data_IF_398289043397
#
_entry.id   IF_398289043397
#
_cell.length_a   1.000
_cell.length_b   1.000
_cell.length_c   1.000
_cell.angle_alpha   90.00
_cell.angle_beta   90.00
_cell.angle_gamma   90.00
#
_symmetry.space_group_name_H-M   'P 1'
#
loop_
_entity.id
_entity.type
_entity.pdbx_description
1 polymer ?
#
# COMPACT_ATOMS: atom_id res chain seq x y z
N UNK A 1 22.54 17.06 -2.96
CA UNK A 1 21.19 16.33 -2.71
C UNK A 1 21.09 15.19 -3.32
N UNK A 2 20.39 13.99 -2.27
CA UNK A 2 20.60 12.48 -2.58
C UNK A 2 19.65 11.45 -3.02
N UNK A 3 18.17 12.24 -2.78
CA UNK A 3 17.23 11.42 -3.50
C UNK A 3 16.52 12.44 -4.40
N UNK A 4 15.57 11.45 -5.12
CA UNK A 4 14.33 12.91 -5.79
C UNK A 4 13.37 11.64 -6.10
N UNK A 5 12.21 11.21 -6.06
CA UNK A 5 11.16 10.94 -6.11
C UNK A 5 10.45 11.51 -7.48
N UNK A 6 9.90 10.97 -8.06
CA UNK A 6 9.15 11.65 -9.79
C UNK A 6 8.08 11.21 -9.75
N UNK A 7 6.58 11.58 -9.71
CA UNK A 7 5.78 11.10 -9.96
C UNK A 7 4.73 11.79 -10.94
N UNK A 8 4.41 11.13 -11.83
CA UNK A 8 3.43 12.13 -13.27
C UNK A 8 2.30 11.45 -13.40
N UNK A 9 1.51 12.17 -13.73
CA UNK A 9 0.50 11.68 -13.94
C UNK A 9 0.23 11.35 -15.75
N UNK A 10 -0.51 10.62 -16.15
CA UNK A 10 -0.75 10.00 -17.38
C UNK A 10 -0.54 10.71 -18.63
N UNK A 11 -0.79 11.67 -18.30
CA UNK A 11 -0.66 12.96 -19.61
C UNK A 11 0.25 13.20 -19.77
N UNK A 12 1.95 12.83 -19.39
CA UNK A 12 3.17 12.95 -19.60
C UNK A 12 3.45 11.33 -19.99
N UNK A 13 2.82 10.62 -20.56
CA UNK A 13 3.89 9.07 -20.67
C UNK A 13 4.58 9.24 -21.89
N UNK A 14 4.29 10.32 -23.14
CA UNK A 14 5.14 10.42 -24.21
C UNK A 14 6.40 11.17 -24.16
N UNK A 15 6.56 12.23 -22.68
CA UNK A 15 7.35 13.28 -22.45
C UNK A 15 8.49 12.37 -21.50
N UNK A 16 7.64 11.43 -20.78
CA UNK A 16 8.64 11.04 -19.26
C UNK A 16 9.95 10.72 -19.84
N UNK A 17 10.51 10.50 -20.88
CA UNK A 17 12.01 10.41 -21.15
C UNK A 17 12.19 11.68 -21.09
N UNK A 18 11.60 12.78 -22.26
CA UNK A 18 12.69 14.26 -22.31
C UNK A 18 12.73 14.86 -20.68
N UNK A 19 11.46 14.51 -20.09
CA UNK A 19 11.52 15.08 -18.70
C UNK A 19 12.51 14.26 -17.58
N UNK A 20 13.00 13.27 -17.69
CA UNK A 20 13.84 12.11 -16.71
C UNK A 20 15.15 13.16 -17.55
N UNK A 21 15.67 13.31 -18.51
CA UNK A 21 16.61 13.72 -19.14
C UNK A 21 16.71 15.16 -18.95
N UNK A 22 15.81 16.59 -18.69
CA UNK A 22 16.00 17.50 -18.32
C UNK A 22 15.97 17.53 -16.77
N UNK A 23 15.61 17.15 -15.97
CA UNK A 23 15.82 17.13 -14.26
C UNK A 23 17.10 16.22 -13.98
N UNK A 24 17.58 15.25 -14.88
CA UNK A 24 19.25 14.95 -14.66
C UNK A 24 19.85 15.90 -14.54
N UNK A 25 20.09 16.79 -15.96
CA UNK A 25 20.86 17.70 -16.37
C UNK A 25 20.60 18.56 -15.42
N UNK A 26 19.32 19.17 -15.06
CA UNK A 26 19.53 20.45 -14.40
C UNK A 26 19.70 20.06 -12.88
N UNK A 27 19.73 19.11 -12.23
CA UNK A 27 19.33 18.70 -10.62
C UNK A 27 20.65 18.11 -10.40
N UNK A 28 20.95 17.01 -11.32
CA UNK A 28 22.09 16.01 -11.29
C UNK A 28 21.71 14.99 -9.64
N UNK A 29 20.49 14.65 -9.52
CA UNK A 29 20.45 13.96 -8.49
C UNK A 29 21.38 12.55 -8.56
N UNK A 30 21.83 12.46 -7.36
CA UNK A 30 22.60 11.13 -7.20
C UNK A 30 21.37 9.58 -7.47
N UNK A 31 20.72 9.72 -7.29
CA UNK A 31 19.36 8.31 -7.13
C UNK A 31 18.18 9.75 -7.90
N UNK A 32 17.29 8.88 -8.88
CA UNK A 32 16.19 9.23 -9.19
C UNK A 32 15.03 8.27 -8.93
N UNK A 33 14.11 7.80 -8.37
CA UNK A 33 12.75 6.92 -8.75
C UNK A 33 11.78 7.94 -9.20
N UNK A 34 10.79 6.81 -9.65
CA UNK A 34 9.02 7.19 -9.47
C UNK A 34 8.59 6.33 -10.62
N UNK A 35 7.57 7.35 -11.13
CA UNK A 35 6.41 6.22 -11.62
C UNK A 35 5.42 7.35 -12.16
N UNK A 36 4.60 6.58 -12.92
CA UNK A 36 3.29 7.02 -13.61
C UNK A 36 2.44 6.75 -12.20
N UNK A 37 1.27 8.00 -12.38
CA UNK A 37 -0.41 7.79 -11.72
C UNK A 37 -1.21 8.03 -12.13
N UNK A 38 -2.51 7.06 -11.69
CA UNK A 38 -4.05 8.26 -12.40
C UNK A 38 -3.90 9.59 -11.76
N UNK A 39 -3.41 9.74 -10.32
CA UNK A 39 -3.34 10.94 -9.73
C UNK A 39 -2.01 11.30 -9.87
N UNK A 40 -2.22 12.49 -8.94
CA UNK A 40 -0.53 13.30 -8.29
C UNK A 40 -0.76 13.70 -7.05
N UNK A 41 -0.55 13.22 -5.69
CA UNK A 41 -0.44 13.65 -4.90
C UNK A 41 0.67 15.16 -4.68
N UNK A 42 0.81 16.23 -4.51
CA UNK A 42 1.49 17.08 -3.88
C UNK A 42 1.12 18.34 -2.57
N UNK A 43 1.99 18.23 -1.50
CA UNK A 43 1.53 18.87 -0.61
C UNK A 43 0.29 18.47 0.33
N UNK A 44 -0.48 19.15 0.29
CA UNK A 44 -2.26 19.22 0.89
C UNK A 44 -2.94 18.78 -0.40
N UNK A 45 -2.44 18.45 -1.55
CA UNK A 45 -3.57 18.12 -2.72
C UNK A 45 -3.65 17.21 -3.24
N UNK A 46 -4.78 16.55 -3.76
CA UNK A 46 -4.46 15.95 -4.75
C UNK A 46 -5.03 16.24 -6.08
N UNK A 47 -3.99 15.65 -7.47
CA UNK A 47 -4.52 16.27 -8.59
C UNK A 47 -5.41 14.82 -9.45
N UNK A 48 -6.63 14.91 -9.71
CA UNK A 48 -7.22 14.02 -10.33
C UNK A 48 -7.25 13.90 -11.49
N UNK A 49 -7.54 15.05 -11.81
CA UNK A 49 -8.17 15.50 -13.28
C UNK A 49 -7.13 16.31 -14.05
N UNK A 50 -6.17 16.45 -13.79
CA UNK A 50 -5.32 17.72 -14.18
C UNK A 50 -3.84 17.25 -14.50
N UNK A 51 -3.05 17.41 -15.54
CA UNK A 51 -1.91 16.82 -15.97
C UNK A 51 -1.14 17.52 -14.66
N UNK A 52 -0.41 17.15 -14.08
CA UNK A 52 0.41 17.27 -12.89
C UNK A 52 1.95 16.22 -12.77
N UNK A 53 2.75 16.74 -12.37
CA UNK A 53 3.95 16.56 -11.95
C UNK A 53 4.97 16.78 -10.74
N UNK A 54 4.96 15.75 -9.53
CA UNK A 54 5.53 16.27 -8.78
C UNK A 54 6.55 15.76 -8.28
N UNK A 55 7.67 16.53 -7.98
CA UNK A 55 8.83 16.30 -8.11
C UNK A 55 9.27 16.55 -6.21
N UNK A 56 9.69 15.66 -5.39
CA UNK A 56 9.96 15.69 -4.08
C UNK A 56 11.65 15.84 -4.01
N UNK A 57 12.40 16.35 -3.31
CA UNK A 57 13.64 16.48 -3.69
C UNK A 57 14.59 16.12 -1.36
N UNK A 58 15.07 15.16 -1.53
CA UNK A 58 15.87 15.19 0.00
C UNK A 58 17.26 15.44 -0.42
N UNK A 59 17.76 15.98 1.15
CA UNK A 59 19.63 15.61 1.74
C UNK A 59 19.14 14.77 2.63
N UNK A 60 19.76 13.54 2.53
CA UNK A 60 19.99 12.83 3.88
C UNK A 60 21.34 12.29 4.01
N UNK A 61 21.89 12.83 5.24
CA UNK A 61 23.54 13.10 5.10
C UNK A 61 23.37 11.87 6.04
N UNK A 62 24.44 11.19 6.06
CA UNK A 62 24.97 9.84 6.65
C UNK A 62 23.59 8.29 6.49
N UNK A 63 22.63 8.54 5.42
CA UNK A 63 22.33 7.93 5.26
C UNK A 63 22.37 6.96 4.11
N UNK A 64 22.81 5.48 3.73
CA UNK A 64 23.18 4.44 2.96
C UNK A 64 21.62 4.79 2.12
N UNK A 65 22.00 5.00 0.61
CA UNK A 65 20.99 4.85 -0.61
C UNK A 65 21.34 3.92 -1.45
N UNK A 66 20.83 3.19 -1.77
CA UNK A 66 20.73 2.25 -2.76
C UNK A 66 19.56 2.40 -3.79
N UNK A 67 19.56 2.57 -4.83
CA UNK A 67 18.32 2.67 -6.18
C UNK A 67 18.53 1.73 -7.27
N UNK A 68 17.56 1.31 -7.52
CA UNK A 68 17.87 -0.19 -8.45
C UNK A 68 16.20 -0.16 -9.26
N UNK A 69 16.58 -0.90 -10.26
CA UNK A 69 15.20 -1.32 -10.99
C UNK A 69 15.29 -2.45 -10.84
N UNK A 70 14.26 -3.34 -10.13
CA UNK A 70 14.48 -5.10 -9.80
C UNK A 70 13.25 -5.14 -10.65
N UNK A 71 13.78 -7.05 -11.46
CA UNK A 71 12.50 -7.54 -12.25
C UNK A 71 12.51 -8.71 -11.63
N UNK A 72 11.34 -9.79 -12.13
CA UNK A 72 11.23 -11.02 -11.51
C UNK A 72 11.04 -11.72 -13.04
N UNK A 73 12.42 -13.07 -12.44
CA UNK A 73 12.17 -13.87 -14.08
C UNK A 73 12.06 -15.24 -13.31
N UNK A 74 10.99 -15.96 -14.19
CA UNK A 74 10.08 -17.14 -14.17
C UNK A 74 10.96 -18.11 -13.90
N UNK A 75 11.78 -19.05 -13.04
CA UNK A 75 12.47 -20.50 -13.42
C UNK A 75 11.70 -21.47 -13.07
N UNK A 76 11.90 -22.67 -13.24
CA UNK A 76 11.33 -24.07 -13.65
C UNK A 76 10.92 -24.04 -11.78
N UNK A 77 11.77 -23.66 -10.97
CA UNK A 77 11.22 -23.58 -9.74
C UNK A 77 10.67 -22.61 -8.93
N UNK A 78 9.92 -21.98 -9.73
CA UNK A 78 9.27 -20.68 -9.22
C UNK A 78 9.05 -19.51 -9.66
N UNK A 79 10.67 -18.88 -9.75
CA UNK A 79 11.07 -17.26 -9.99
C UNK A 79 12.13 -16.61 -8.96
N UNK A 80 12.55 -15.60 -9.82
CA UNK A 80 13.91 -15.08 -8.85
C UNK A 80 13.64 -13.14 -9.05
N UNK A 81 14.16 -12.47 -7.94
CA UNK A 81 14.03 -11.23 -8.35
C UNK A 81 15.22 -10.72 -8.60
N UNK A 82 15.77 -10.04 -9.95
CA UNK A 82 17.00 -9.67 -10.16
C UNK A 82 17.46 -8.06 -10.24
N UNK A 83 18.24 -7.97 -9.80
CA UNK A 83 18.57 -6.28 -10.01
C UNK A 83 18.96 -5.60 -8.80
N UNK A 84 19.47 -6.17 -8.16
CA UNK A 84 20.04 -6.30 -6.80
C UNK A 84 21.61 -6.06 -7.01
N UNK A 85 21.84 -4.64 -6.33
CA UNK A 85 23.34 -4.04 -6.17
C UNK A 85 24.30 -4.64 -5.33
N UNK A 86 25.00 -5.24 -5.58
CA UNK A 86 26.21 -5.93 -4.57
C UNK A 86 26.74 -4.82 -3.94
N UNK A 87 26.24 -3.17 -3.91
CA UNK A 87 26.49 -2.49 -3.16
C UNK A 87 25.77 -2.56 -1.43
N UNK A 88 24.80 -2.75 -1.66
CA UNK A 88 23.46 -3.25 -0.46
C UNK A 88 23.80 -4.69 0.29
N UNK A 89 24.77 -5.32 0.07
CA UNK A 89 25.62 -6.14 0.79
C UNK A 89 24.21 -7.55 1.33
N UNK A 90 24.98 -8.11 2.24
CA UNK A 90 23.67 -9.17 3.09
C UNK A 90 23.57 -8.86 4.36
N UNK A 91 23.48 -7.54 4.51
CA UNK A 91 23.67 -7.04 5.87
C UNK A 91 22.88 -5.82 5.93
N UNK A 92 22.01 -5.35 6.53
CA UNK A 92 21.13 -4.44 6.21
C UNK A 92 20.88 -3.93 8.02
N UNK A 93 20.77 -2.45 7.97
CA UNK A 93 20.81 -1.81 9.33
C UNK A 93 19.44 -1.86 9.83
N UNK A 94 19.16 -1.94 11.12
CA UNK A 94 17.91 -2.00 11.92
C UNK A 94 16.87 -1.07 11.10
N UNK A 95 17.47 0.11 10.80
CA UNK A 95 16.41 1.45 10.03
C UNK A 95 16.36 1.23 9.07
N UNK A 96 16.70 0.20 8.07
CA UNK A 96 16.28 0.15 7.06
C UNK A 96 14.79 0.18 6.31
N UNK A 97 14.39 0.74 5.62
CA UNK A 97 13.24 1.23 5.16
C UNK A 97 13.28 1.10 2.95
N UNK A 98 12.45 0.19 2.60
CA UNK A 98 12.59 0.15 1.26
C UNK A 98 11.20 0.92 0.79
N UNK A 99 11.41 1.64 -0.19
CA UNK A 99 10.66 2.64 -1.21
C UNK A 99 10.25 1.78 -2.41
N UNK A 100 9.17 1.35 -2.81
CA UNK A 100 8.94 0.95 -4.37
C UNK A 100 7.76 1.63 -4.93
N UNK A 101 8.09 1.73 -6.57
CA UNK A 101 6.63 1.65 -7.47
C UNK A 101 6.96 0.31 -8.34
N UNK A 102 6.24 -0.22 -8.29
CA UNK A 102 6.15 -1.27 -9.06
C UNK A 102 5.41 -1.25 -10.35
N UNK A 103 5.55 -1.96 -11.51
CA UNK A 103 4.38 -1.86 -12.93
C UNK A 103 3.46 -3.03 -12.47
N UNK A 104 2.35 -3.22 -12.25
CA UNK A 104 1.18 -3.77 -11.66
C UNK A 104 1.13 -4.84 -13.04
N UNK A 105 1.70 -5.01 -14.17
CA UNK A 105 1.53 -6.45 -15.17
C UNK A 105 2.55 -6.92 -14.79
N UNK A 106 3.39 -6.73 -14.47
CA UNK A 106 5.07 -7.42 -14.93
C UNK A 106 5.86 -7.87 -13.76
N UNK A 107 5.71 -7.23 -12.49
CA UNK A 107 5.88 -7.49 -11.43
C UNK A 107 5.32 -7.98 -9.94
N UNK A 108 5.25 -9.24 -9.62
CA UNK A 108 4.76 -9.70 -8.62
C UNK A 108 4.91 -9.77 -7.48
N UNK A 109 4.38 -8.54 -7.06
CA UNK A 109 5.08 -7.61 -5.86
C UNK A 109 4.70 -8.17 -4.14
N UNK A 110 3.81 -8.77 -4.05
CA UNK A 110 2.98 -10.04 -3.05
C UNK A 110 4.48 -11.03 -2.67
N UNK A 111 4.74 -11.94 -4.10
CA UNK A 111 6.03 -12.84 -4.17
C UNK A 111 7.16 -12.04 -3.58
N UNK A 112 7.59 -10.70 -4.12
CA UNK A 112 9.01 -10.29 -3.37
C UNK A 112 8.36 -9.80 -1.90
N UNK A 113 7.44 -9.58 -1.46
CA UNK A 113 7.10 -9.27 -0.04
C UNK A 113 7.15 -10.50 0.37
N UNK A 114 6.35 -11.57 -0.06
CA UNK A 114 6.53 -12.57 1.14
C UNK A 114 8.26 -13.12 0.92
N UNK A 115 9.03 -13.06 -0.16
CA UNK A 115 10.79 -13.84 0.10
C UNK A 115 11.54 -12.14 0.68
N UNK A 116 10.96 -10.99 0.96
CA UNK A 116 11.34 -10.33 2.04
C UNK A 116 11.47 -10.68 3.11
N UNK A 117 10.25 -11.10 3.61
CA UNK A 117 9.66 -11.43 5.07
C UNK A 117 10.37 -12.95 5.39
N UNK A 118 10.45 -13.84 4.73
CA UNK A 118 12.09 -14.56 4.92
C UNK A 118 13.27 -13.98 4.86
N UNK A 119 13.81 -13.16 4.27
CA UNK A 119 15.25 -13.24 4.30
C UNK A 119 15.24 -11.43 5.05
N UNK A 120 14.02 -10.98 5.54
CA UNK A 120 14.17 -9.97 6.19
C UNK A 120 13.24 -9.14 6.95
N UNK A 121 12.99 -10.36 8.08
CA UNK A 121 11.68 -9.84 8.55
C UNK A 121 11.83 -8.54 9.11
N UNK A 122 10.53 -8.64 9.62
CA UNK A 122 10.48 -6.90 9.97
C UNK A 122 11.04 -5.59 8.90
N UNK A 123 11.33 -5.78 8.40
CA UNK A 123 12.07 -4.39 7.44
C UNK A 123 10.68 -4.30 6.27
N UNK A 124 10.61 -2.90 7.22
CA UNK A 124 9.07 -1.86 5.96
C UNK A 124 9.56 -1.74 4.97
N UNK A 125 8.46 -2.30 3.93
CA UNK A 125 8.28 -1.74 2.63
C UNK A 125 7.43 -1.13 2.11
N UNK A 126 7.33 0.71 1.90
CA UNK A 126 6.12 1.48 1.45
C UNK A 126 6.45 1.69 0.08
N UNK A 127 5.39 1.98 -0.05
CA UNK A 127 5.28 2.33 -2.37
C UNK A 127 3.23 1.87 -2.61
N UNK A 128 3.46 1.72 -3.96
CA UNK A 128 2.80 1.41 -4.34
C UNK A 128 3.13 1.00 -6.24
N UNK A 129 1.87 0.40 -7.07
CA UNK A 129 1.57 0.10 -8.43
C UNK A 129 1.53 1.12 -9.05
N UNK A 130 2.35 1.46 -9.84
CA UNK A 130 1.99 2.56 -10.97
C UNK A 130 0.30 2.48 -11.50
N UNK A 131 -0.33 3.60 -11.99
CA UNK A 131 -1.07 3.46 -12.20
C UNK A 131 -1.43 4.46 -13.27
N UNK A 132 -2.58 4.10 -13.78
CA UNK A 132 -3.74 5.50 -14.84
C UNK A 132 -3.69 4.01 -16.17
N UNK A 133 -3.30 3.23 -16.57
CA UNK A 133 -3.43 2.39 -17.32
C UNK A 133 -4.05 1.12 -17.09
N UNK A 134 -5.08 0.42 -18.21
CA UNK A 134 -5.00 -0.78 -17.34
C UNK A 134 -4.02 -1.73 -18.92
N UNK A 135 -3.63 -1.63 -19.43
CA UNK A 135 -3.14 -2.86 -20.00
C UNK A 135 -1.10 -3.04 -19.58
N UNK A 136 -0.99 -4.16 -19.95
CA UNK A 136 0.52 -4.05 -19.49
C UNK A 136 1.66 -3.34 -20.56
N UNK A 137 2.38 -2.99 -19.56
CA UNK A 137 3.60 -2.61 -20.27
C UNK A 137 2.83 -0.46 -21.10
N UNK A 138 2.00 -0.18 -20.27
CA UNK A 138 1.68 1.45 -20.32
C UNK A 138 2.15 2.03 -19.59
N UNK A 139 1.71 1.76 -18.60
CA UNK A 139 2.41 2.18 -16.68
C UNK A 139 3.89 2.00 -16.73
N UNK A 140 4.60 3.09 -16.27
CA UNK A 140 6.07 3.65 -16.34
C UNK A 140 6.38 3.80 -15.19
N UNK A 141 7.59 3.18 -14.88
CA UNK A 141 8.20 3.09 -13.63
C UNK A 141 9.98 4.28 -13.91
N UNK A 142 10.43 4.83 -13.23
CA UNK A 142 11.87 5.20 -13.42
C UNK A 142 12.71 5.11 -12.20
N UNK A 143 14.42 4.87 -12.95
CA UNK A 143 15.30 4.23 -12.19
C UNK A 143 16.40 5.18 -12.77
N UNK A 144 16.70 5.99 -11.95
CA UNK A 144 18.02 6.88 -12.58
C UNK A 144 17.49 8.02 -14.05
N UNK A 145 18.28 7.38 -14.91
CA UNK A 145 18.43 8.18 -16.35
C UNK A 145 17.16 7.54 -16.83
N UNK A 146 16.46 6.35 -16.56
CA UNK A 146 16.22 5.55 -17.63
C UNK A 146 14.46 5.41 -17.25
N UNK A 147 13.45 5.15 -18.26
CA UNK A 147 11.84 4.84 -18.22
C UNK A 147 11.84 3.42 -18.57
N UNK A 148 11.00 2.66 -18.06
CA UNK A 148 11.07 1.62 -17.94
C UNK A 148 9.02 1.24 -18.00
N UNK A 149 8.92 0.07 -18.66
CA UNK A 149 7.49 -0.26 -18.65
C UNK A 149 7.24 -2.08 -18.45
N UNK A 150 8.13 -1.92 -17.48
CA UNK A 150 7.97 -3.35 -16.78
C UNK A 150 9.05 -3.55 -15.30
N UNK A 151 8.92 -4.02 -14.28
CA UNK A 151 9.54 -4.06 -13.46
C UNK A 151 9.34 -3.31 -12.33
N UNK A 152 10.08 -3.14 -11.15
CA UNK A 152 10.11 -2.07 -10.19
C UNK A 152 11.26 -0.88 -9.90
N UNK A 153 10.58 -0.05 -9.70
CA UNK A 153 11.52 1.21 -9.14
C UNK A 153 11.62 1.06 -7.65
N UNK A 154 13.23 0.94 -7.19
CA UNK A 154 12.95 0.60 -5.64
C UNK A 154 14.14 1.60 -4.80
N UNK A 155 14.02 1.91 -3.76
CA UNK A 155 15.13 2.21 -3.19
C UNK A 155 15.08 2.09 -1.87
N UNK A 156 16.24 1.54 -1.21
CA UNK A 156 16.53 1.27 -0.11
C UNK A 156 17.16 2.20 0.97
N UNK A 157 16.83 2.85 1.58
CA UNK A 157 17.33 3.48 2.72
C UNK A 157 17.93 3.09 3.90
N UNK A 158 19.03 2.87 4.79
CA UNK A 158 19.33 2.55 6.13
C UNK A 158 20.45 3.83 6.41
N UNK A 159 20.38 3.22 8.04
CA UNK A 159 21.60 4.54 8.26
C UNK A 159 21.64 5.62 8.59
N UNK A 160 20.69 5.93 9.43
CA UNK A 160 21.00 7.49 9.81
C UNK A 160 19.56 8.10 9.17
N UNK A 161 18.46 7.03 8.48
CA UNK A 161 17.16 7.67 8.36
C UNK A 161 16.04 7.54 9.57
N UNK A 162 15.55 8.09 10.20
CA UNK A 162 14.22 7.65 10.86
C UNK A 162 12.78 7.72 10.14
N UNK A 163 11.84 6.87 10.03
CA UNK A 163 11.01 7.01 9.41
C UNK A 163 9.96 6.32 10.16
N UNK A 164 8.83 6.85 9.86
CA UNK A 164 7.26 5.73 10.63
C UNK A 164 6.56 5.95 9.18
N UNK A 165 5.82 4.31 9.42
CA UNK A 165 4.97 3.67 8.18
C UNK A 165 3.39 4.06 9.06
N UNK A 166 2.62 4.07 8.33
CA UNK A 166 0.79 4.60 8.21
C UNK A 166 0.72 3.80 7.30
N UNK A 167 -0.53 2.84 8.02
CA UNK A 167 -1.12 1.69 6.59
C UNK A 167 -2.69 1.98 6.92
N UNK A 168 -3.87 2.81 6.79
CA UNK A 168 -5.29 3.16 6.37
C UNK A 168 -6.12 2.51 5.89
N UNK A 169 -6.59 1.19 5.98
CA UNK A 169 -7.18 0.29 4.89
C UNK A 169 -8.56 0.73 4.81
N UNK A 170 -9.09 1.95 6.00
CA UNK A 170 -10.47 2.44 5.09
C UNK A 170 -11.23 1.87 5.65
N UNK A 171 -11.62 0.82 6.71
CA UNK A 171 -12.19 -0.15 6.96
C UNK A 171 -12.56 -0.37 8.57
N UNK A 172 -13.79 -0.52 8.51
CA UNK A 172 -14.28 -0.80 10.04
C UNK A 172 -14.84 -2.46 10.64
N UNK A 173 -14.59 -2.44 11.51
CA UNK A 173 -15.15 -4.02 12.04
C UNK A 173 -16.33 -3.83 12.44
N UNK A 174 -17.48 -4.97 11.74
CA UNK A 174 -19.07 -5.24 12.31
C UNK A 174 -18.82 -6.48 13.12
N UNK A 175 -20.12 -6.37 13.97
CA UNK A 175 -20.24 -8.04 14.70
C UNK A 175 -19.15 -8.40 15.34
N UNK A 176 -19.25 -9.60 16.11
CA UNK A 176 -17.90 -9.99 16.98
C UNK A 176 -17.00 -10.78 16.05
N UNK A 177 -15.76 -11.49 16.24
CA UNK A 177 -15.06 -12.28 15.86
C UNK A 177 -15.27 -13.58 16.08
N UNK A 178 -14.72 -14.56 14.78
CA UNK A 178 -14.83 -15.28 14.72
C UNK A 178 -13.46 -16.41 14.48
N UNK A 179 -13.40 -17.48 15.78
CA UNK A 179 -12.00 -18.33 14.37
C UNK A 179 -12.36 -19.21 13.09
N UNK A 180 -11.85 -19.22 12.62
CA UNK A 180 -12.04 -20.36 11.22
C UNK A 180 -12.03 -21.78 11.76
N UNK A 181 -12.97 -22.40 11.66
CA UNK A 181 -13.11 -24.08 12.07
C UNK A 181 -12.89 -24.97 10.82
N UNK A 182 -13.52 -24.58 8.95
CA UNK A 182 -12.85 -25.13 8.80
C UNK A 182 -12.90 -23.87 7.11
N UNK A 183 -11.88 -24.25 6.24
CA UNK A 183 -11.91 -23.77 4.89
C UNK A 183 -10.86 -24.16 3.97
N UNK A 184 -11.23 -24.05 2.66
CA UNK A 184 -10.26 -24.66 1.57
C UNK A 184 -9.88 -23.47 0.75
N UNK A 185 -8.51 -23.62 1.06
CA UNK A 185 -7.88 -22.48 -0.37
C UNK A 185 -8.17 -21.07 0.09
N UNK A 186 -8.95 -20.04 -0.64
CA UNK A 186 -9.79 -18.71 -0.47
C UNK A 186 -11.30 -18.62 -0.11
N UNK A 187 -11.90 -20.01 0.55
CA UNK A 187 -13.07 -20.41 1.04
C UNK A 187 -13.21 -20.67 2.55
N UNK A 188 -13.77 -20.02 3.38
CA UNK A 188 -14.76 -20.36 4.27
C UNK A 188 -15.40 -20.67 4.52
N UNK A 189 -15.65 -21.93 4.88
CA UNK A 189 -16.82 -22.78 5.16
C UNK A 189 -17.26 -22.58 6.01
N UNK A 190 -16.67 -22.65 6.84
CA UNK A 190 -17.26 -22.94 8.78
C UNK A 190 -16.01 -21.50 9.33
N UNK A 191 -17.17 -20.92 10.37
CA UNK A 191 -16.72 -20.00 11.51
C UNK A 191 -17.84 -20.55 12.45
N UNK A 192 -16.66 -20.09 13.75
CA UNK A 192 -17.00 -20.73 14.91
C UNK A 192 -18.12 -21.86 15.26
N UNK A 193 -17.47 -22.80 14.52
CA UNK A 193 -18.59 -24.34 14.18
C UNK A 193 -19.55 -24.05 13.49
N UNK A 194 -20.11 -22.77 12.96
CA UNK A 194 -21.55 -22.83 11.82
C UNK A 194 -20.67 -22.41 10.60
N UNK A 195 -21.72 -22.65 9.90
CA UNK A 195 -21.69 -22.22 8.23
C UNK A 195 -21.11 -21.08 8.15
N UNK A 196 -20.39 -20.96 7.29
CA UNK A 196 -19.86 -19.18 7.02
C UNK A 196 -20.95 -18.40 6.41
N UNK A 197 -22.05 -18.96 5.69
CA UNK A 197 -22.53 -18.16 5.20
C UNK A 197 -23.44 -18.15 5.95
N UNK A 198 -24.17 -18.83 7.23
CA UNK A 198 -25.30 -18.49 8.13
C UNK A 198 -24.50 -17.42 9.30
N UNK A 199 -23.44 -17.94 9.77
CA UNK A 199 -23.08 -16.60 10.45
C UNK A 199 -22.79 -15.35 9.57
N UNK A 200 -22.83 -15.10 8.48
CA UNK A 200 -22.79 -13.88 7.41
C UNK A 200 -24.27 -13.10 7.56
N UNK A 201 -25.42 -14.18 7.04
CA UNK A 201 -26.73 -14.20 7.19
C UNK A 201 -27.47 -13.71 8.28
N UNK A 202 -27.13 -14.21 9.65
CA UNK A 202 -27.30 -13.96 10.83
C UNK A 202 -26.63 -12.05 11.06
N UNK A 203 -25.08 -12.10 10.85
CA UNK A 203 -24.71 -10.67 11.09
C UNK A 203 -25.66 -9.58 10.75
N UNK A 204 -25.84 -9.98 9.10
CA UNK A 204 -26.76 -9.26 8.65
C UNK A 204 -28.06 -8.63 9.25
N UNK A 205 -28.49 -9.70 9.81
CA UNK A 205 -30.01 -9.78 10.19
C UNK A 205 -29.90 -8.33 11.30
N UNK A 206 -28.83 -8.94 12.36
CA UNK A 206 -28.45 -8.52 13.72
C UNK A 206 -28.02 -6.74 13.72
N UNK A 207 -27.48 -6.07 12.12
CA UNK A 207 -27.33 -4.79 11.89
C UNK A 207 -27.73 -4.23 11.91
N UNK A 208 -27.26 -2.54 12.44
CA UNK A 208 -28.79 -1.25 11.64
C UNK A 208 -28.78 -1.11 10.89
N UNK A 209 -30.16 -0.44 10.13
CA UNK A 209 -30.41 -0.22 8.58
C UNK A 209 -29.11 0.46 7.65
N UNK A 210 -28.39 1.22 8.60
CA UNK A 210 -27.22 2.07 7.69
C UNK A 210 -25.97 0.80 7.19
N UNK A 211 -25.98 0.06 8.50
CA UNK A 211 -24.82 -0.70 7.99
C UNK A 211 -25.27 -1.98 7.39
N UNK A 212 -26.29 -2.27 7.23
CA UNK A 212 -26.89 -3.12 6.11
C UNK A 212 -27.41 -2.50 4.58
N UNK A 213 -27.31 -1.22 4.29
CA UNK A 213 -26.75 -0.60 2.99
C UNK A 213 -25.37 -0.66 2.95
N UNK A 214 -24.74 -0.36 3.67
CA UNK A 214 -23.08 -0.57 4.06
C UNK A 214 -22.40 -1.50 3.52
N UNK A 215 -22.91 -2.50 3.43
CA UNK A 215 -22.70 -4.51 3.80
C UNK A 215 -23.13 -4.37 2.47
N UNK A 216 -24.03 -3.62 1.87
CA UNK A 216 -25.12 -4.31 0.63
C UNK A 216 -23.70 -3.91 -0.57
N UNK A 217 -23.08 -2.60 -0.40
CA UNK A 217 -22.28 -2.02 -1.26
C UNK A 217 -20.90 -2.71 -1.17
N UNK A 218 -20.76 -3.88 -0.11
CA UNK A 218 -19.14 -4.43 -0.43
C UNK A 218 -19.22 -4.61 1.08
N UNK A 219 -18.71 -6.07 1.52
CA UNK A 219 -17.92 -6.41 2.81
C UNK A 219 -16.76 -6.99 2.57
N UNK A 220 -16.09 -7.04 3.91
CA UNK A 220 -14.41 -7.34 3.63
C UNK A 220 -14.36 -8.92 5.35
N UNK A 221 -13.62 -9.17 4.80
CA UNK A 221 -13.06 -10.06 5.90
C UNK A 221 -11.63 -9.47 6.36
N UNK A 222 -11.48 -8.87 8.03
CA UNK A 222 -9.97 -8.59 8.24
C UNK A 222 -9.79 -9.84 9.29
N UNK A 223 -8.43 -10.32 8.76
CA UNK A 223 -7.90 -11.31 9.58
C UNK A 223 -6.97 -10.62 10.34
N UNK A 224 -6.50 -11.53 11.55
CA UNK A 224 -5.87 -10.90 12.57
C UNK A 224 -4.48 -11.51 11.72
N UNK A 225 -3.09 -10.45 12.12
CA UNK A 225 -2.10 -10.11 11.64
C UNK A 225 -1.25 -11.27 12.73
N UNK A 226 -1.80 -11.05 14.08
CA UNK A 226 -0.75 -11.62 15.39
C UNK A 226 -2.60 -12.38 15.97
N UNK A 227 -2.10 -13.89 16.49
CA UNK A 227 -2.98 -14.28 17.06
C UNK A 227 -2.37 -14.21 18.43
N UNK A 228 -1.36 -13.30 19.01
CA UNK A 228 -0.70 -13.41 20.41
C UNK A 228 -1.11 -12.40 21.08
N UNK A 229 -2.37 -11.30 20.89
CA UNK A 229 -3.17 -10.64 21.17
C UNK A 229 -4.49 -10.71 22.05
N UNK A 230 -4.33 -10.31 23.45
CA UNK A 230 -5.59 -10.63 24.01
C UNK A 230 -6.76 -9.62 23.30
N UNK A 231 -6.60 -8.34 22.83
CA UNK A 231 -7.44 -6.84 22.45
C UNK A 231 -6.82 -6.89 21.14
N UNK A 232 -7.86 -6.63 20.24
CA UNK A 232 -7.32 -6.24 18.91
C UNK A 232 -7.77 -4.77 18.56
N UNK A 233 -6.91 -3.98 17.86
CA UNK A 233 -7.07 -2.64 18.05
C UNK A 233 -7.48 -2.32 16.10
N UNK A 234 -7.82 -1.25 15.61
CA UNK A 234 -7.70 -0.85 14.34
C UNK A 234 -5.79 -0.66 13.89
N UNK A 235 -5.97 -1.40 12.72
CA UNK A 235 -4.85 -1.50 12.37
C UNK A 235 -4.07 -3.13 12.74
N UNK A 236 -4.38 -3.90 13.49
CA UNK A 236 -4.20 -5.04 14.06
C UNK A 236 -4.83 -6.09 12.44
N UNK A 237 -5.67 -5.91 11.97
CA UNK A 237 -6.60 -6.77 11.08
C UNK A 237 -5.96 -6.30 9.55
N UNK A 238 -5.52 -7.60 8.73
CA UNK A 238 -4.94 -7.15 7.39
C UNK A 238 -6.65 -7.94 7.03
N UNK A 239 -6.86 -6.26 6.38
CA UNK A 239 -8.73 -6.23 5.38
C UNK A 239 -8.19 -7.51 3.44
N UNK A 240 -9.08 -7.90 3.16
CA UNK A 240 -9.11 -8.57 2.64
C UNK A 240 -10.57 -8.87 1.85
N UNK A 241 -10.40 -8.53 0.89
CA UNK A 241 -12.14 -8.26 -0.37
C UNK A 241 -12.65 -9.84 -0.50
N UNK A 242 -14.08 -9.77 0.46
CA UNK A 242 -15.15 -10.77 -0.43
C UNK A 242 -15.35 -10.79 -1.51
N UNK A 243 -14.65 -11.76 -2.66
CA UNK A 243 -14.82 -12.15 -3.74
C UNK A 243 -16.22 -12.78 -4.18
N UNK A 244 -16.84 -13.22 -3.29
CA UNK A 244 -18.54 -14.15 -2.96
C UNK A 244 -18.61 -14.47 -2.23
N UNK A 245 -20.16 -15.66 -2.91
CA UNK A 245 -20.59 -16.53 -1.33
C UNK A 245 -21.01 -17.85 -2.84
N UNK A 246 -20.38 -18.78 -1.87
CA UNK A 246 -21.21 -20.27 -2.65
C UNK A 246 -22.18 -20.23 -1.60
N UNK A 247 -23.53 -20.87 -2.31
CA UNK A 247 -24.70 -21.37 -1.53
C UNK A 247 -24.90 -22.54 -1.42
N UNK A 248 -24.00 -23.39 -2.35
CA UNK A 248 -23.83 -24.67 -1.96
C UNK A 248 -22.89 -25.57 -1.23
N UNK A 249 -21.93 -24.74 -1.10
CA UNK A 249 -21.04 -25.48 -0.10
C UNK A 249 -21.25 -24.43 1.32
N UNK A 250 -22.20 -23.59 1.49
CA UNK A 250 -22.55 -22.64 2.23
C UNK A 250 -21.17 -21.46 2.90
N UNK A 251 -20.25 -21.48 2.10
CA UNK A 251 -19.36 -20.52 2.45
C UNK A 251 -18.98 -18.94 1.65
N UNK A 252 -17.78 -18.49 2.18
CA UNK A 252 -18.11 -17.33 1.90
C UNK A 252 -15.73 -17.26 1.23
N UNK A 253 -16.38 -16.29 0.02
CA UNK A 253 -14.87 -16.50 -0.85
C UNK A 253 -14.58 -15.25 -0.41
N UNK A 254 -12.79 -15.80 -0.13
CA UNK A 254 -12.35 -14.28 -0.06
C UNK A 254 -10.58 -13.89 -0.67
N UNK A 255 -10.19 -12.92 -1.17
CA UNK A 255 -9.32 -12.87 -2.11
C UNK A 255 -7.82 -12.98 -1.18
N UNK A 256 -7.98 -13.80 -0.59
CA UNK A 256 -6.89 -14.41 0.49
C UNK A 256 -6.80 -15.77 0.31
N UNK A 257 -5.40 -16.57 0.48
CA UNK A 257 -5.54 -18.04 1.54
C UNK A 257 -5.52 -17.75 2.86
N UNK A 258 -6.73 -18.66 3.48
CA UNK A 258 -6.80 -19.05 4.82
C UNK A 258 -6.98 -19.68 5.24
N UNK A 259 -6.99 -20.29 6.71
CA UNK A 259 -6.26 -21.63 7.35
C UNK A 259 -7.15 -21.39 8.45
N UNK A 260 -7.58 -22.51 8.82
CA UNK A 260 -8.18 -23.06 9.94
C UNK A 260 -7.31 -22.62 11.56
N UNK A 261 -8.09 -22.04 12.09
CA UNK A 261 -7.53 -21.58 13.50
C UNK A 261 -7.14 -19.88 13.39
N UNK A 262 -7.18 -19.40 12.36
CA UNK A 262 -7.20 -18.05 12.50
C UNK A 262 -8.23 -17.32 12.63
N UNK A 263 -8.00 -16.02 13.01
CA UNK A 263 -9.10 -15.26 13.95
C UNK A 263 -10.02 -13.87 12.55
N UNK A 264 -10.51 -14.20 12.47
CA UNK A 264 -11.54 -13.01 11.57
C UNK A 264 -12.27 -12.46 12.19
N UNK A 265 -13.01 -11.11 11.33
CA UNK A 265 -14.04 -10.30 11.66
C UNK A 265 -14.49 -9.85 10.19
N UNK A 266 -15.95 -9.50 10.34
CA UNK A 266 -16.49 -8.73 8.76
C UNK A 266 -15.73 -7.44 8.97
N UNK A 267 -15.89 -6.69 8.09
CA UNK A 267 -15.66 -5.67 7.83
C UNK A 267 -16.94 -4.45 7.39
N UNK A 268 -16.74 -3.78 6.79
CA UNK A 268 -17.63 -2.62 5.82
C UNK A 268 -16.76 -1.90 5.31
N UNK A 269 -16.47 -0.71 4.92
CA UNK A 269 -15.73 0.55 4.15
C UNK A 269 -16.96 1.25 3.99
N UNK A 270 -16.69 2.57 4.28
CA UNK A 270 -17.15 3.80 3.63
C UNK A 270 -16.20 4.96 3.83
N UNK A 271 -16.70 6.04 4.13
CA UNK A 271 -15.97 7.23 3.38
C UNK A 271 -15.51 8.19 5.07
N UNK A 272 -16.59 7.70 6.07
CA UNK A 272 -16.59 8.04 7.04
C UNK A 272 -15.56 6.96 7.90
N UNK A 273 -15.45 5.97 8.18
CA UNK A 273 -14.61 4.97 8.85
C UNK A 273 -13.11 5.11 7.80
N UNK A 274 -12.84 5.54 6.98
CA UNK A 274 -11.79 5.72 6.11
C UNK A 274 -10.85 7.21 6.97
N UNK A 275 -12.07 7.71 7.11
CA UNK A 275 -11.40 9.28 7.27
C UNK A 275 -11.42 9.14 8.39
N UNK A 276 -11.83 8.49 9.39
CA UNK A 276 -11.79 8.42 10.95
C UNK A 276 -10.10 7.65 11.32
N UNK A 277 -10.24 6.37 10.88
CA UNK A 277 -8.87 5.73 10.73
C UNK A 277 -7.92 6.23 10.31
N UNK A 278 -7.60 7.06 9.25
CA UNK A 278 -6.58 7.54 9.00
C UNK A 278 -6.36 8.54 9.55
N UNK A 279 -7.41 9.65 10.67
CA UNK A 279 -6.96 10.55 11.39
C UNK A 279 -6.39 9.93 13.11
N UNK A 280 -7.13 8.69 13.43
CA UNK A 280 -6.41 8.02 14.13
C UNK A 280 -5.36 7.62 13.93
N UNK A 281 -4.85 6.67 12.79
CA UNK A 281 -3.14 6.48 12.93
C UNK A 281 -2.23 7.69 12.64
N UNK A 282 -2.53 8.92 11.89
CA UNK A 282 -1.69 9.72 12.46
C UNK A 282 -1.61 10.71 13.37
N UNK A 283 -2.74 10.72 14.28
CA UNK A 283 -3.00 11.56 15.45
C UNK A 283 -1.79 10.39 16.51
N UNK A 284 -1.18 9.20 16.09
CA UNK A 284 -0.31 7.96 16.90
C UNK A 284 1.06 8.47 16.62
N UNK A 285 1.44 9.39 15.02
CA UNK A 285 2.86 10.02 14.93
C UNK A 285 3.00 11.10 16.32
N UNK A 286 4.32 10.47 17.21
CA UNK A 286 4.74 11.61 17.77
C UNK A 286 5.37 12.46 17.58
N UNK A 287 6.44 12.26 16.89
CA UNK A 287 7.91 12.64 16.87
C UNK A 287 7.61 14.03 15.34
N UNK A 288 7.83 15.27 15.46
CA UNK A 288 8.11 15.91 14.10
C UNK A 288 8.64 15.13 12.93
N UNK A 289 7.83 15.33 12.01
CA UNK A 289 8.15 14.88 10.82
C UNK A 289 8.88 16.11 9.91
N UNK A 290 9.87 15.84 8.88
CA UNK A 290 10.38 16.72 8.04
C UNK A 290 9.77 16.57 6.83
N UNK A 291 9.25 15.55 6.17
CA UNK A 291 8.76 15.12 5.16
C UNK A 291 7.81 14.09 4.38
N UNK A 292 7.14 13.56 3.87
CA UNK A 292 6.25 12.16 3.72
C UNK A 292 6.25 11.95 2.74
N UNK A 293 5.96 10.65 2.12
CA UNK A 293 5.17 9.74 0.71
C UNK A 293 3.53 9.72 1.06
N UNK A 294 3.19 9.79 0.04
CA UNK A 294 1.60 8.82 0.65
C UNK A 294 1.30 8.44 -0.98
N UNK A 295 1.27 7.57 -0.59
CA UNK A 295 0.60 6.25 -2.08
C UNK A 295 -0.97 5.55 -1.55
N UNK A 296 -1.73 6.52 -2.27
CA UNK A 296 -2.79 6.24 -1.94
C UNK A 296 -3.83 5.66 -3.40
N UNK A 297 -4.60 4.86 -2.61
CA UNK A 297 -5.81 4.09 -3.70
C UNK A 297 -6.32 4.74 -5.17
N UNK A 298 -6.33 4.41 -6.38
CA UNK A 298 -6.99 4.83 -7.27
C UNK A 298 -8.50 4.98 -6.77
N UNK A 299 -8.89 3.91 -5.93
CA UNK A 299 -10.12 3.80 -5.30
C UNK A 299 -10.69 5.11 -4.10
N UNK A 300 -10.04 5.81 -3.88
CA UNK A 300 -9.79 6.84 -2.44
C UNK A 300 -10.04 7.90 -3.60
N UNK A 301 -9.82 9.23 -2.93
CA UNK A 301 -10.02 10.25 -3.48
C UNK A 301 -11.42 10.49 -3.80
N UNK A 302 -12.07 11.51 -4.89
CA UNK A 302 -13.07 11.99 -4.70
C UNK A 302 -14.15 10.49 -5.30
N UNK A 303 -13.51 9.29 -5.54
CA UNK A 303 -14.44 8.45 -5.95
C UNK A 303 -14.79 7.77 -4.21
N UNK A 304 -14.04 8.23 -3.59
CA UNK A 304 -14.67 7.81 -2.16
C UNK A 304 -14.86 8.98 -1.21
N UNK A 305 -14.49 10.16 -1.23
CA UNK A 305 -14.82 10.69 -1.08
C UNK A 305 -15.59 12.10 -1.36
N UNK A 306 -16.63 12.85 -0.10
CA UNK A 306 -17.44 14.06 -0.82
C UNK A 306 -16.52 15.04 -1.13
N UNK A 307 -15.13 15.58 -0.39
CA UNK A 307 -14.48 16.59 -0.19
C UNK A 307 -12.99 16.39 -1.32
N UNK A 308 -12.78 16.84 -1.76
CA UNK A 308 -11.49 16.82 -2.66
C UNK A 308 -9.97 17.00 -2.10
N UNK A 309 -9.24 16.21 -2.18
CA UNK A 309 -7.78 16.12 -1.27
C UNK A 309 -7.46 15.81 -0.03
N UNK A 310 -8.19 14.69 0.01
CA UNK A 310 -9.10 14.07 1.40
C UNK A 310 -7.84 13.81 2.13
N UNK A 311 -6.92 12.54 1.96
CA UNK A 311 -5.82 11.94 2.08
C UNK A 311 -4.91 12.95 2.37
N UNK A 312 -4.42 13.38 1.57
CA UNK A 312 -3.52 14.72 1.78
C UNK A 312 -3.19 15.58 2.68
N UNK A 313 -4.68 16.32 2.41
CA UNK A 313 -4.75 17.33 3.47
C UNK A 313 -4.76 16.88 5.03
N UNK A 314 -5.73 15.81 4.79
CA UNK A 314 -5.75 15.00 6.38
C UNK A 314 -4.40 15.03 6.90
N UNK A 315 -3.60 14.16 6.13
CA UNK A 315 -2.05 14.46 6.86
C UNK A 315 -0.91 15.87 6.50
N UNK A 316 -1.42 16.63 5.99
CA UNK A 316 -1.02 18.18 6.21
C UNK A 316 -1.92 18.58 7.67
N UNK A 317 -3.15 18.37 8.18
CA UNK A 317 -3.53 19.16 8.97
C UNK A 317 -2.82 18.20 10.53
N UNK A 318 -2.26 16.77 10.41
CA UNK A 318 -2.09 16.21 11.47
C UNK A 318 -0.28 16.38 11.48
N UNK A 319 0.90 16.62 10.21
CA UNK A 319 2.10 16.89 10.12
C UNK A 319 2.36 18.39 10.29
N UNK A 320 1.15 18.94 10.05
CA UNK A 320 2.00 20.72 9.00
C UNK A 320 2.07 20.32 8.12
N UNK A 321 2.55 22.26 7.31
CA UNK A 321 3.03 22.00 6.25
C UNK A 321 4.62 21.26 5.83
N UNK A 322 4.74 20.20 5.53
CA UNK A 322 5.97 19.30 5.15
C UNK A 322 5.62 19.44 3.97
N UNK A 323 6.96 19.42 3.15
CA UNK A 323 6.75 18.82 1.62
C UNK A 323 6.18 17.25 1.80
N UNK A 324 5.18 16.93 1.18
CA UNK A 324 4.64 16.04 0.78
C UNK A 324 4.10 15.68 -0.94
N UNK A 325 4.82 14.42 -1.28
CA UNK A 325 4.76 13.64 -2.80
C UNK A 325 4.15 12.57 -2.77
N UNK A 326 3.22 12.24 -4.21
CA UNK A 326 3.17 10.68 -4.25
C UNK A 326 1.86 10.58 -5.29
N UNK A 327 1.36 9.24 -5.58
CA UNK A 327 0.76 8.95 -6.78
C UNK A 327 -0.57 8.13 -6.04
N UNK A 328 -1.79 8.20 -6.52
CA UNK A 328 -2.95 7.17 -6.84
C UNK A 328 -2.35 6.23 -7.06
N UNK A 329 -2.07 5.11 -6.45
CA UNK A 329 -1.84 3.76 -7.28
C UNK A 329 -2.85 2.59 -7.11
N UNK A 330 -1.97 1.95 -8.17
CA UNK A 330 -3.04 0.66 -8.37
C UNK A 330 -2.94 -0.68 -7.71
N UNK A 331 -2.63 -0.46 -6.14
CA UNK A 331 -2.41 -1.31 -4.95
C UNK A 331 -1.23 -0.73 -4.36
N UNK A 332 -1.46 -0.64 -3.12
CA UNK A 332 -0.39 -0.06 -2.20
C UNK A 332 0.18 -1.01 -0.87
N UNK A 333 1.49 -0.81 -1.45
CA UNK A 333 2.58 -1.12 -0.18
C UNK A 333 2.78 -0.97 1.02
N UNK A 334 2.72 -1.51 2.10
CA UNK A 334 2.44 -1.13 3.28
C UNK A 334 2.39 -2.29 4.75
N UNK A 335 3.13 -2.27 5.18
CA UNK A 335 3.27 -3.09 6.79
C UNK A 335 2.22 -2.83 7.61
N UNK A 336 1.81 -3.85 7.89
CA UNK A 336 0.61 -4.36 9.26
C UNK A 336 0.87 -5.07 10.50
N UNK A 337 0.97 -5.26 11.36
CA UNK A 337 1.42 -5.86 12.56
C UNK A 337 2.73 -6.25 12.17
N UNK A 338 3.62 -5.42 11.46
CA UNK A 338 5.21 -5.58 11.77
C UNK A 338 5.56 -6.57 10.20
N UNK A 339 4.14 -6.84 9.59
CA UNK A 339 4.70 -7.90 8.05
C UNK A 339 4.23 -7.13 6.54
N UNK A 340 4.97 -7.19 5.62
CA UNK A 340 4.47 -5.90 4.59
C UNK A 340 3.23 -6.90 3.91
N UNK A 341 2.29 -6.15 3.30
CA UNK A 341 1.19 -6.42 2.39
C UNK A 341 0.83 -5.93 1.18
N UNK A 342 0.50 -6.28 -0.74
CA UNK A 342 -0.04 -5.42 -1.18
C UNK A 342 -1.29 -5.19 -0.83
N UNK A 343 -1.51 -3.83 -0.58
CA UNK A 343 -3.27 -3.57 0.17
C UNK A 343 -4.63 -3.17 -1.43
N UNK A 344 -5.39 -3.10 -1.43
CA UNK A 344 -6.45 -2.07 -1.93
C UNK A 344 -7.35 -1.22 -1.48
N UNK A 345 -7.71 -0.05 -1.86
CA UNK A 345 -8.14 0.79 -1.09
C UNK A 345 -7.63 1.52 0.04
N UNK A 346 -6.34 1.68 -0.11
CA UNK A 346 -5.40 2.13 1.25
C UNK A 346 -5.19 3.17 1.16
N UNK A 347 -4.80 4.24 2.09
CA UNK A 347 -3.63 5.01 2.42
C UNK A 347 -2.21 4.32 2.40
N UNK A 348 -1.34 4.13 2.16
CA UNK A 348 0.15 4.00 2.71
C UNK A 348 0.88 5.24 2.73
N UNK A 349 1.92 5.15 3.77
CA UNK A 349 2.73 6.60 4.31
C UNK A 349 3.52 6.15 4.59
N UNK A 350 4.75 6.69 4.61
CA UNK A 350 5.73 6.82 4.75
C UNK A 350 6.34 8.42 5.54
N UNK A 351 6.59 8.37 6.31
CA UNK A 351 6.80 9.91 7.07
C UNK A 351 8.46 9.92 7.53
N UNK A 352 8.99 10.84 7.40
CA UNK A 352 10.57 11.31 7.75
C UNK A 352 10.45 11.65 9.00
N UNK A 353 11.63 11.27 10.05
CA UNK A 353 11.44 12.29 10.92
C UNK A 353 12.52 13.18 10.81
N UNK A 354 12.34 14.55 11.31
CA UNK A 354 12.81 15.76 11.81
C UNK A 354 14.32 15.47 12.57
#
# INVERSE_FOLDING_TARGET
>A
MCIRDRFASTHFQTQLEEITECLQTQLSPRHLIGGTGESIVCDATEIETSPAISLWCASLPETQIDSMRLTFERTPDGGTFIGWPDSLGSEWDEDAVMILVGEPFSFPADGLLSRLEEDRPGLPVVGGMASGFQMPGENRIIVGQEVYNNGAAVVVLQGGVKTKTVVSQGCRPIGERFVITAAEQNMITSLGGKPALEVLKNLYEELPTNEQRAMQNGFHIGRVVSEYQEEYQIGDFLIRNVVGIDPEQKAVVVADYLRVGQTVQFHIRDHESASLELNQLLSQLETPCAAALLFTCNGRGTRMFEVESHDAATLSEHLGSIPVTGIFAQGELGPVGGKNFLHGFTASIIAFES
#
